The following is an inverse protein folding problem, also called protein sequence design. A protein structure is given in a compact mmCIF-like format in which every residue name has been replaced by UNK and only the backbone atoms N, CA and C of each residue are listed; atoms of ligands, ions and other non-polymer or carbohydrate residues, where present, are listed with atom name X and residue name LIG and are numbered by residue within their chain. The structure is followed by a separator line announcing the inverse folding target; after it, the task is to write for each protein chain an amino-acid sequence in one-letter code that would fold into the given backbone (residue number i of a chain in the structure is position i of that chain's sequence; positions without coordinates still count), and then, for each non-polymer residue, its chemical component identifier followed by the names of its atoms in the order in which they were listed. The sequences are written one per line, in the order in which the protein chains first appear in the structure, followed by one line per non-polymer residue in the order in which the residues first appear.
data_IF_352329719975
#
_entry.id   IF_352329719975
#
_cell.length_a   1.000
_cell.length_b   1.000
_cell.length_c   1.000
_cell.angle_alpha   90.00
_cell.angle_beta   90.00
_cell.angle_gamma   90.00
#
_symmetry.space_group_name_H-M   'P 1'
#
loop_
_entity.id
_entity.type
_entity.pdbx_description
1 polymer ?
#
# COMPACT_ATOMS: atom_id res chain seq x y z
N UNK A 1 27.21 15.34 -10.25
CA UNK A 1 26.21 14.14 -10.29
C UNK A 1 25.75 14.77 -8.44
N UNK A 2 24.46 15.30 -8.36
CA UNK A 2 23.58 15.18 -7.65
C UNK A 2 23.15 13.82 -7.02
N UNK A 3 23.75 13.76 -5.41
CA UNK A 3 23.60 12.52 -4.95
C UNK A 3 22.65 12.48 -4.15
N UNK A 4 21.36 12.14 -4.99
CA UNK A 4 19.94 11.71 -4.96
C UNK A 4 19.90 10.14 -4.48
N UNK A 5 19.45 10.03 -3.55
CA UNK A 5 19.71 8.71 -3.25
C UNK A 5 17.76 7.57 -3.60
N UNK A 6 17.80 6.78 -4.00
CA UNK A 6 16.64 6.20 -4.68
C UNK A 6 16.47 5.16 -3.64
N UNK A 7 15.16 5.13 -2.55
CA UNK A 7 15.04 4.19 -1.64
C UNK A 7 13.80 3.75 -2.07
N UNK A 8 13.39 2.05 -1.38
CA UNK A 8 12.31 1.48 -1.20
C UNK A 8 12.09 0.58 -0.04
N UNK A 9 11.23 0.77 0.76
CA UNK A 9 10.75 0.17 2.16
C UNK A 9 10.38 -1.01 1.77
N UNK A 10 11.19 -1.91 2.08
CA UNK A 10 10.30 -3.51 2.23
C UNK A 10 9.03 -3.61 3.86
N UNK A 11 8.21 -3.74 3.69
CA UNK A 11 7.11 -4.00 4.42
C UNK A 11 7.15 -4.85 4.91
N UNK A 12 7.37 -6.23 4.31
CA UNK A 12 6.60 -7.36 4.30
C UNK A 12 5.40 -7.60 3.47
N UNK A 13 4.96 -6.68 2.85
CA UNK A 13 3.27 -6.39 2.13
C UNK A 13 4.09 -7.26 0.85
N UNK A 14 2.95 -7.58 -0.19
CA UNK A 14 2.93 -8.02 -1.42
C UNK A 14 3.32 -6.71 -2.43
N UNK A 15 2.63 -5.37 -2.24
CA UNK A 15 2.99 -4.06 -2.57
C UNK A 15 3.77 -3.62 -2.94
N UNK A 16 5.00 -3.53 -1.75
CA UNK A 16 6.07 -3.55 -1.41
C UNK A 16 7.47 -4.41 -2.32
N UNK A 17 7.17 -5.26 -1.83
CA UNK A 17 7.36 -6.58 -2.88
C UNK A 17 7.44 -6.67 -4.18
N UNK A 18 6.31 -6.67 -4.82
CA UNK A 18 6.09 -6.28 -6.20
C UNK A 18 7.05 -4.99 -6.77
N UNK A 19 7.28 -3.71 -6.07
CA UNK A 19 7.49 -2.89 -6.56
C UNK A 19 8.84 -2.81 -6.64
N UNK A 20 9.48 -3.57 -5.45
CA UNK A 20 11.17 -3.71 -5.51
C UNK A 20 11.01 -4.99 -6.44
N UNK A 21 10.65 -6.13 -7.27
CA UNK A 21 10.95 -7.00 -8.19
C UNK A 21 10.56 -5.84 -9.51
N UNK A 22 9.73 -5.12 -9.40
CA UNK A 22 8.80 -4.59 -10.72
C UNK A 22 10.04 -3.50 -11.14
N UNK A 23 10.86 -2.81 -10.19
CA UNK A 23 11.80 -1.41 -10.10
C UNK A 23 13.08 -2.57 -10.42
N UNK A 24 13.08 -3.31 -10.31
CA UNK A 24 14.77 -3.70 -10.30
C UNK A 24 14.94 -4.49 -11.93
N UNK A 25 13.19 -5.16 -12.76
CA UNK A 25 13.60 -5.71 -13.05
C UNK A 25 13.62 -4.54 -14.54
N UNK A 26 13.28 -3.25 -14.72
CA UNK A 26 12.31 -2.56 -16.09
C UNK A 26 13.81 -1.65 -15.42
N UNK A 27 13.89 -1.31 -14.60
CA UNK A 27 15.35 0.28 -14.23
C UNK A 27 16.40 -0.41 -13.80
N UNK A 28 16.91 -1.69 -14.22
CA UNK A 28 18.33 -1.77 -13.50
C UNK A 28 19.25 -0.94 -13.25
N UNK A 29 19.49 0.11 -13.81
CA UNK A 29 20.13 1.48 -13.89
C UNK A 29 19.90 2.39 -12.95
N UNK A 30 18.81 1.90 -12.30
CA UNK A 30 18.49 2.83 -11.53
C UNK A 30 18.93 2.34 -9.87
N UNK A 31 19.95 2.95 -9.36
CA UNK A 31 20.69 2.80 -8.21
C UNK A 31 19.54 2.41 -7.09
N UNK A 32 19.07 1.63 -6.88
CA UNK A 32 17.93 1.43 -5.93
C UNK A 32 18.69 0.88 -4.31
N UNK A 33 18.46 1.46 -3.62
CA UNK A 33 18.40 0.74 -2.32
C UNK A 33 17.39 0.77 -1.39
N UNK A 34 17.48 -0.74 -0.84
CA UNK A 34 16.23 -1.03 0.13
C UNK A 34 16.59 -1.47 1.35
N UNK A 35 15.87 -0.98 2.12
CA UNK A 35 15.34 -1.36 3.39
C UNK A 35 14.48 -1.64 4.24
N UNK A 36 14.11 -1.84 5.43
CA UNK A 36 13.29 -2.12 6.38
C UNK A 36 13.56 -1.94 7.43
N UNK A 37 12.00 -1.75 8.22
CA UNK A 37 12.25 -1.08 9.64
C UNK A 37 11.68 -2.76 10.47
N UNK A 38 11.93 -3.20 11.20
CA UNK A 38 11.87 -4.18 12.21
C UNK A 38 11.02 -4.12 13.38
N UNK A 39 9.74 -4.65 13.45
CA UNK A 39 8.93 -4.10 14.86
C UNK A 39 9.02 -5.30 15.79
N UNK A 40 10.38 -6.14 15.54
CA UNK A 40 10.30 -7.58 16.40
C UNK A 40 8.86 -8.27 16.35
N UNK A 41 7.70 -7.97 15.85
CA UNK A 41 6.40 -8.17 16.51
C UNK A 41 5.56 -8.55 14.46
N UNK A 42 6.55 -9.32 13.44
CA UNK A 42 6.13 -9.72 12.85
C UNK A 42 6.18 -11.18 12.44
N UNK A 43 5.61 -11.82 11.57
CA UNK A 43 5.10 -12.73 11.69
C UNK A 43 6.60 -13.36 10.74
N UNK A 44 6.94 -14.38 10.49
CA UNK A 44 8.12 -15.61 10.45
C UNK A 44 8.02 -15.35 8.88
N UNK A 45 6.63 -15.60 8.21
CA UNK A 45 6.81 -15.43 6.73
C UNK A 45 7.13 -13.87 6.14
N UNK A 46 7.19 -12.88 6.98
CA UNK A 46 7.71 -11.55 6.85
C UNK A 46 9.69 -11.69 6.45
N UNK A 47 9.57 -11.88 7.41
CA UNK A 47 11.50 -12.44 7.41
C UNK A 47 11.62 -13.43 5.95
N UNK A 48 10.59 -14.29 6.18
CA UNK A 48 11.07 -15.53 5.18
C UNK A 48 11.02 -14.66 3.49
N UNK A 49 10.12 -13.41 3.35
CA UNK A 49 10.23 -12.90 2.16
C UNK A 49 10.75 -12.06 2.30
N UNK A 50 11.64 -10.90 3.51
CA UNK A 50 12.77 -10.44 3.36
C UNK A 50 14.24 -10.72 2.41
N UNK A 51 14.23 -12.07 3.64
CA UNK A 51 15.75 -13.09 2.75
C UNK A 51 15.27 -13.32 1.19
N UNK A 52 14.28 -13.88 0.48
CA UNK A 52 13.72 -14.39 -0.86
C UNK A 52 13.98 -12.94 -1.43
N UNK A 53 13.44 -11.85 -1.25
CA UNK A 53 13.93 -10.68 -1.88
C UNK A 53 14.75 -10.08 -1.91
N UNK A 54 15.84 -10.32 -1.31
CA UNK A 54 17.79 -10.44 -1.34
C UNK A 54 17.74 -10.69 -2.71
N UNK A 55 17.76 -12.38 -2.36
CA UNK A 55 18.10 -13.31 -3.56
C UNK A 55 18.01 -12.57 -4.68
N UNK A 56 16.22 -12.89 -5.35
CA UNK A 56 15.70 -12.23 -6.36
C UNK A 56 16.51 -10.59 -6.72
N UNK A 57 16.36 -9.96 -5.81
CA UNK A 57 17.50 -8.30 -6.63
C UNK A 57 18.99 -8.24 -6.49
N UNK A 58 18.89 -9.62 -6.11
CA UNK A 58 20.81 -9.08 -5.75
C UNK A 58 21.22 -8.63 -5.11
N UNK A 59 20.37 -7.69 -4.40
CA UNK A 59 20.90 -6.43 -3.30
C UNK A 59 20.77 -6.90 -1.89
N UNK A 60 21.16 -6.16 -1.05
CA UNK A 60 21.45 -5.86 0.33
C UNK A 60 19.75 -5.42 0.77
N UNK A 61 19.01 -5.70 1.77
CA UNK A 61 17.86 -5.02 2.13
C UNK A 61 18.18 -4.54 3.71
N UNK A 62 18.89 -3.22 3.74
CA UNK A 62 19.00 -2.44 5.26
C UNK A 62 18.17 -2.28 6.08
N UNK A 63 18.07 -3.69 7.25
CA UNK A 63 17.44 -3.60 8.63
C UNK A 63 17.79 -1.72 9.12
N UNK A 64 16.50 -1.02 9.53
CA UNK A 64 16.91 -0.13 10.02
C UNK A 64 16.45 -0.14 11.49
N UNK A 65 17.01 -0.15 12.67
CA UNK A 65 16.73 -0.62 13.91
C UNK A 65 16.32 1.13 14.45
N UNK A 66 15.12 1.06 15.39
CA UNK A 66 14.04 2.50 15.43
C UNK A 66 15.21 2.70 17.25
N UNK A 67 15.56 1.45 17.71
CA UNK A 67 16.25 1.86 18.89
C UNK A 67 17.45 0.64 19.05
N UNK A 68 18.41 0.95 20.26
CA UNK A 68 19.50 0.13 20.36
C UNK A 68 18.87 -0.34 21.47
N UNK A 69 19.00 -2.00 21.34
CA UNK A 69 18.12 -2.74 22.25
C UNK A 69 19.60 -3.54 22.88
N UNK A 70 20.78 -3.45 23.19
CA UNK A 70 22.08 -3.78 23.49
C UNK A 70 22.38 -3.92 25.20
N UNK A 71 20.90 -2.41 25.60
CA UNK A 71 21.15 -2.20 26.99
C UNK A 71 19.87 -2.09 27.62
N UNK A 72 19.36 -2.72 26.67
CA UNK A 72 17.87 -2.38 27.05
C UNK A 72 17.12 -3.89 27.63
N UNK A 73 16.45 -4.21 28.64
CA UNK A 73 15.89 -5.53 29.03
C UNK A 73 14.37 -5.51 28.80
N UNK A 74 14.31 -5.31 27.08
CA UNK A 74 13.49 -5.58 26.70
C UNK A 74 13.16 -6.35 25.29
N UNK A 75 12.16 -7.04 24.91
CA UNK A 75 12.41 -8.10 23.75
C UNK A 75 12.47 -6.99 22.38
N UNK A 76 11.91 -6.34 22.17
CA UNK A 76 11.93 -5.72 21.02
C UNK A 76 11.60 -4.41 21.01
N UNK A 77 12.06 -3.44 19.53
CA UNK A 77 11.17 -2.36 19.68
C UNK A 77 9.77 -1.49 20.05
N UNK A 78 8.88 -2.67 19.52
CA UNK A 78 7.63 -2.46 19.61
C UNK A 78 7.63 -2.08 21.66
N UNK A 79 7.86 -3.30 22.38
CA UNK A 79 8.01 -3.10 23.93
C UNK A 79 8.24 -1.75 24.65
N UNK A 80 9.26 -1.52 24.26
CA UNK A 80 10.44 -0.19 24.65
C UNK A 80 9.24 0.97 23.76
N UNK A 81 8.60 0.82 22.93
CA UNK A 81 8.12 2.33 22.75
C UNK A 81 6.41 1.73 23.49
N UNK A 82 5.54 0.90 23.72
CA UNK A 82 5.04 0.38 24.28
C UNK A 82 4.92 1.22 25.82
N UNK A 83 6.27 0.76 26.09
CA UNK A 83 6.43 1.28 27.67
C UNK A 83 6.56 3.04 28.00
N UNK A 84 7.23 3.56 26.42
CA UNK A 84 7.42 4.98 26.94
C UNK A 84 6.01 5.31 26.64
N UNK A 85 5.13 4.95 25.43
CA UNK A 85 3.84 5.02 25.73
C UNK A 85 2.54 4.75 27.17
N UNK A 86 3.17 4.59 28.31
CA UNK A 86 2.75 3.77 29.36
C UNK A 86 1.78 3.02 29.08
N UNK A 87 1.93 1.77 28.00
CA UNK A 87 1.23 0.91 28.20
C UNK A 87 0.14 1.45 26.75
N UNK A 88 -0.30 2.43 26.52
CA UNK A 88 -1.25 2.74 25.35
C UNK A 88 -1.12 1.93 24.10
N UNK A 89 -2.05 1.17 23.67
CA UNK A 89 -2.09 0.58 22.32
C UNK A 89 -2.05 1.46 21.38
N UNK A 90 -1.70 1.08 19.93
CA UNK A 90 -1.12 2.05 18.98
C UNK A 90 -2.46 2.00 18.65
N UNK A 91 -3.04 2.71 17.55
CA UNK A 91 -4.61 3.25 16.40
C UNK A 91 -4.71 3.74 15.84
N UNK A 92 -5.67 3.58 14.97
CA UNK A 92 -5.87 4.38 13.46
C UNK A 92 -5.63 5.75 14.13
N UNK A 93 -6.25 6.98 15.55
CA UNK A 93 -5.88 8.17 15.47
C UNK A 93 -4.62 8.47 16.48
N UNK A 94 -3.94 7.60 16.91
CA UNK A 94 -2.39 7.17 17.56
C UNK A 94 -1.76 6.22 16.76
N UNK A 95 -1.01 6.38 15.50
CA UNK A 95 0.02 5.18 14.92
C UNK A 95 1.22 5.77 15.29
N UNK A 96 1.40 5.94 16.90
CA UNK A 96 2.95 5.69 17.21
C UNK A 96 3.64 4.73 16.64
N UNK A 97 3.87 3.86 16.73
CA UNK A 97 4.07 2.42 15.56
C UNK A 97 4.52 3.00 14.28
N UNK A 98 3.71 3.34 13.21
CA UNK A 98 4.38 3.57 12.27
C UNK A 98 5.62 5.20 12.51
N UNK A 99 4.97 6.02 13.43
CA UNK A 99 5.91 7.22 13.42
C UNK A 99 7.32 6.63 14.46
N UNK A 100 7.08 6.16 15.53
CA UNK A 100 8.66 5.58 15.60
C UNK A 100 8.89 4.59 15.05
N UNK A 101 8.83 3.78 14.76
CA UNK A 101 9.46 2.52 14.30
C UNK A 101 9.65 2.41 12.57
N UNK A 102 9.09 3.18 12.31
CA UNK A 102 8.79 3.12 10.56
C UNK A 102 9.60 4.52 10.08
N UNK A 103 8.81 5.60 10.63
CA UNK A 103 9.21 7.61 9.69
C UNK A 103 10.27 7.67 10.52
N UNK A 104 10.59 7.55 11.84
CA UNK A 104 11.86 8.24 12.40
C UNK A 104 12.79 7.61 12.07
N UNK A 105 13.00 6.16 12.12
CA UNK A 105 14.33 5.54 12.01
C UNK A 105 14.66 5.48 10.31
N UNK A 106 13.91 5.64 9.61
CA UNK A 106 14.04 6.29 8.18
C UNK A 106 15.09 7.58 7.70
N UNK A 107 14.10 8.32 8.44
CA UNK A 107 14.48 10.32 8.39
C UNK A 107 15.95 10.30 9.10
N UNK A 108 16.05 9.24 10.35
CA UNK A 108 16.86 9.90 10.45
C UNK A 108 18.26 9.34 10.26
N UNK A 109 18.08 8.07 9.26
CA UNK A 109 19.01 7.48 8.82
C UNK A 109 19.65 8.23 7.16
N UNK A 110 18.53 8.96 6.38
CA UNK A 110 18.99 9.57 5.28
C UNK A 110 19.08 10.90 5.79
N UNK A 111 19.41 11.79 6.96
CA UNK A 111 19.03 12.71 7.41
C UNK A 111 18.71 13.99 6.50
N UNK A 112 19.88 14.70 5.74
CA UNK A 112 19.48 15.89 4.90
C UNK A 112 19.60 15.69 3.44
N UNK A 113 20.05 14.09 3.12
CA UNK A 113 20.52 13.77 2.02
C UNK A 113 19.04 13.79 0.74
N UNK A 114 19.22 14.40 -0.32
CA UNK A 114 18.08 14.67 -1.17
C UNK A 114 17.79 13.00 -1.31
N UNK A 115 16.47 12.61 -1.64
CA UNK A 115 16.07 10.93 -1.41
C UNK A 115 14.74 11.00 -2.36
N UNK A 116 14.38 10.15 -2.86
CA UNK A 116 13.39 9.53 -3.61
C UNK A 116 12.88 8.83 -3.24
N UNK A 117 11.88 8.53 -2.32
CA UNK A 117 10.91 7.28 -2.07
C UNK A 117 10.40 6.56 -2.64
N UNK A 118 9.85 5.29 -3.09
CA UNK A 118 9.30 4.31 -4.60
C UNK A 118 8.37 3.49 -3.22
N UNK A 119 6.93 4.21 -3.48
CA UNK A 119 5.68 3.35 -2.81
C UNK A 119 5.03 2.19 -3.63
N UNK A 120 4.68 1.18 -3.01
CA UNK A 120 3.68 0.49 -3.99
C UNK A 120 2.38 0.83 -3.72
N UNK A 121 1.65 2.32 -3.73
CA UNK A 121 0.44 2.39 -4.42
C UNK A 121 0.01 1.91 -5.57
N UNK A 122 -1.05 1.12 -5.89
CA UNK A 122 -1.56 0.10 -6.67
C UNK A 122 -2.70 1.34 -7.22
N UNK A 123 -2.46 0.98 -8.64
CA UNK A 123 -3.59 2.16 -9.59
C UNK A 123 -5.01 1.88 -8.91
N UNK A 124 -5.90 1.03 -8.26
CA UNK A 124 -6.92 0.70 -8.20
C UNK A 124 -7.39 1.21 -7.13
N UNK A 125 -6.19 1.54 -5.92
CA UNK A 125 -6.43 2.50 -4.72
C UNK A 125 -6.50 3.97 -4.71
N UNK A 126 -7.65 4.47 -4.35
CA UNK A 126 -7.91 5.47 -4.36
C UNK A 126 -7.26 6.19 -2.68
N UNK A 127 -6.31 6.22 -2.47
CA UNK A 127 -5.64 7.09 -1.32
C UNK A 127 -4.47 7.69 -1.53
N UNK A 128 -4.07 8.46 -0.72
CA UNK A 128 -2.62 8.87 -0.70
C UNK A 128 -1.73 8.52 0.13
N UNK A 129 -0.44 8.33 -0.14
CA UNK A 129 0.53 7.94 0.50
C UNK A 129 1.20 8.68 1.24
N UNK A 130 2.55 8.59 2.47
CA UNK A 130 3.10 9.24 3.07
C UNK A 130 4.17 10.44 2.07
N UNK A 131 3.55 11.90 2.42
CA UNK A 131 4.36 12.65 2.63
C UNK A 131 4.83 13.69 3.03
N UNK A 132 6.43 13.50 3.26
CA UNK A 132 7.18 13.92 4.03
C UNK A 132 6.66 15.04 4.50
N UNK A 133 7.40 15.75 5.67
CA UNK A 133 7.36 17.36 5.83
C UNK A 133 8.46 17.81 5.47
N UNK A 134 9.64 16.96 5.51
CA UNK A 134 11.32 17.12 5.12
C UNK A 134 11.13 17.78 3.77
N UNK A 135 12.09 18.78 3.06
CA UNK A 135 11.76 19.05 1.88
C UNK A 135 12.53 18.22 1.00
N UNK A 136 13.70 17.77 1.59
CA UNK A 136 14.82 16.40 0.72
C UNK A 136 14.20 15.26 1.14
N UNK A 137 13.04 15.11 0.78
CA UNK A 137 12.56 13.81 0.59
C UNK A 137 11.19 13.90 -0.58
N UNK A 138 11.34 13.06 -1.46
CA UNK A 138 10.18 13.01 -2.47
C UNK A 138 9.82 11.41 -2.56
N UNK A 139 8.06 11.35 -2.47
CA UNK A 139 6.85 10.03 -2.40
C UNK A 139 7.18 10.13 -4.06
N UNK A 140 7.31 9.00 -4.73
CA UNK A 140 6.93 8.26 -6.63
C UNK A 140 6.08 7.00 -5.82
N UNK A 141 4.87 7.00 -7.10
CA UNK A 141 3.90 6.45 -6.83
C UNK A 141 3.95 5.58 -8.17
N UNK A 142 5.00 4.41 -8.42
CA UNK A 142 4.83 4.15 -9.95
C UNK A 142 3.90 3.40 -10.01
N UNK A 143 3.02 2.50 -9.89
CA UNK A 143 1.95 1.69 -10.09
C UNK A 143 0.69 2.78 -10.48
N UNK A 144 0.37 4.06 -9.87
CA UNK A 144 -0.47 4.69 -10.14
C UNK A 144 -0.26 5.64 -11.50
N UNK A 145 -1.57 5.75 -12.11
CA UNK A 145 -1.82 6.51 -13.36
C UNK A 145 -0.78 8.06 -13.37
N UNK A 146 -1.21 8.82 -11.84
CA UNK A 146 -0.80 9.71 -11.76
C UNK A 146 0.73 8.95 -10.67
N UNK A 147 1.92 9.37 -11.08
CA UNK A 147 3.24 9.06 -10.54
C UNK A 147 3.17 10.30 -9.01
N UNK A 148 2.83 11.49 -9.43
CA UNK A 148 3.28 12.49 -8.59
C UNK A 148 2.72 12.57 -7.20
N UNK A 149 3.08 12.91 -5.99
CA UNK A 149 2.60 12.80 -5.16
C UNK A 149 1.69 14.09 -4.88
N UNK A 150 0.70 14.62 -4.13
CA UNK A 150 -0.57 15.27 -3.74
C UNK A 150 0.08 17.13 -4.27
N UNK A 151 1.49 17.02 -3.34
CA UNK A 151 1.97 18.41 -2.79
C UNK A 151 3.06 18.49 -4.18
N UNK A 152 3.16 18.03 -5.09
CA UNK A 152 4.10 18.38 -6.02
C UNK A 152 2.56 18.46 -7.42
N UNK A 153 1.29 18.03 -7.42
CA UNK A 153 0.39 18.54 -8.02
C UNK A 153 0.22 19.53 -7.77
N UNK A 154 0.12 20.02 -5.99
CA UNK A 154 -0.57 21.26 -6.02
C UNK A 154 0.72 22.63 -6.68
N UNK A 155 1.58 22.18 -6.70
CA UNK A 155 2.69 23.13 -7.23
C UNK A 155 2.73 23.41 -9.01
N UNK A 156 2.76 22.30 -9.42
CA UNK A 156 2.50 22.12 -11.25
C UNK A 156 1.04 23.16 -11.40
N UNK A 157 0.30 22.66 -10.59
CA UNK A 157 -1.13 23.50 -10.93
C UNK A 157 -1.58 24.76 -10.37
N UNK A 158 -0.54 25.11 -9.59
CA UNK A 158 -0.56 26.77 -8.79
C UNK A 158 -0.54 27.92 -9.86
N UNK A 159 -1.01 28.68 -9.90
CA UNK A 159 -1.87 29.72 -11.00
C UNK A 159 -0.42 30.31 -11.33
N UNK A 160 0.73 31.15 -10.47
CA UNK A 160 1.97 31.47 -10.76
C UNK A 160 2.84 30.48 -11.40
N UNK A 161 2.69 29.21 -12.06
CA UNK A 161 3.20 28.35 -12.41
C UNK A 161 2.77 28.24 -13.99
N UNK A 162 1.75 28.60 -14.02
CA UNK A 162 1.07 27.90 -15.41
C UNK A 162 1.35 28.63 -16.46
N UNK A 163 2.18 29.50 -16.60
CA UNK A 163 3.07 29.83 -18.00
C UNK A 163 4.37 29.17 -18.36
N UNK A 164 4.89 29.03 -17.02
CA UNK A 164 5.58 28.48 -17.47
C UNK A 164 6.15 26.52 -17.70
N UNK A 165 5.16 26.12 -17.05
CA UNK A 165 4.21 24.77 -17.43
C UNK A 165 4.03 24.71 -18.68
N UNK A 166 3.18 25.37 -19.27
CA UNK A 166 2.49 25.60 -20.56
C UNK A 166 3.64 25.53 -21.62
N UNK A 167 5.07 26.39 -21.69
CA UNK A 167 5.91 26.38 -22.05
C UNK A 167 6.64 24.83 -22.19
N UNK A 168 6.71 24.02 -21.48
CA UNK A 168 7.08 22.91 -21.78
C UNK A 168 5.95 21.92 -22.88
N UNK A 169 4.83 21.66 -22.60
CA UNK A 169 3.99 21.06 -23.35
C UNK A 169 4.55 20.78 -24.84
N UNK A 170 5.11 22.10 -25.15
CA UNK A 170 5.10 21.98 -27.24
C UNK A 170 6.55 21.29 -27.51
N UNK A 171 7.49 20.86 -26.41
CA UNK A 171 8.64 19.72 -26.00
C UNK A 171 8.24 18.06 -26.33
N UNK A 172 6.81 18.24 -26.22
CA UNK A 172 6.65 16.27 -25.98
C UNK A 172 5.03 16.65 -26.80
N UNK A 173 4.02 17.01 -26.54
CA UNK A 173 3.04 17.24 -27.70
C UNK A 173 3.10 18.04 -29.33
N UNK A 174 2.10 17.83 -30.06
CA UNK A 174 1.88 18.29 -31.15
C UNK A 174 -0.03 18.26 -31.67
N UNK A 175 -0.20 19.28 -32.72
CA UNK A 175 -1.37 19.07 -32.90
C UNK A 175 -2.85 19.11 -32.23
N UNK A 176 -3.56 17.95 -31.84
CA UNK A 176 -4.74 18.09 -31.15
C UNK A 176 -4.34 17.68 -30.18
N UNK A 177 -3.62 16.86 -29.72
CA UNK A 177 -2.94 16.98 -28.31
C UNK A 177 -2.67 17.64 -27.54
N UNK A 178 -1.70 18.81 -28.36
CA UNK A 178 -1.02 20.25 -27.60
C UNK A 178 -2.33 20.99 -27.94
N UNK A 179 -3.20 21.07 -28.30
CA UNK A 179 -3.93 22.15 -28.10
C UNK A 179 -5.33 21.86 -26.85
N UNK A 180 -5.42 20.60 -27.37
CA UNK A 180 -6.36 19.97 -25.86
C UNK A 180 -5.57 19.95 -24.38
N UNK A 181 -4.03 19.85 -24.35
CA UNK A 181 -3.63 19.89 -23.33
C UNK A 181 -3.82 21.21 -23.20
N UNK A 182 -3.35 22.29 -23.31
CA UNK A 182 -3.43 24.01 -23.27
C UNK A 182 -4.72 24.18 -22.70
N UNK A 183 -5.36 23.71 -23.79
CA UNK A 183 -7.14 24.17 -23.11
C UNK A 183 -7.33 23.62 -21.53
N UNK A 184 -7.16 22.30 -21.57
CA UNK A 184 -7.13 21.64 -20.44
C UNK A 184 -6.51 22.44 -18.75
N UNK A 185 -5.39 22.35 -19.05
CA UNK A 185 -4.78 23.43 -18.30
C UNK A 185 -5.04 24.73 -17.52
N UNK A 186 -5.47 25.72 -19.17
CA UNK A 186 -5.97 26.77 -18.67
C UNK A 186 -7.61 27.14 -18.45
N UNK A 187 -8.46 25.67 -18.29
CA UNK A 187 -9.76 25.60 -17.81
C UNK A 187 -9.24 25.88 -16.00
N UNK A 188 -10.40 26.76 -15.15
CA UNK A 188 -10.44 27.03 -14.12
C UNK A 188 -10.84 25.82 -13.51
N UNK A 189 -10.43 25.58 -11.94
CA UNK A 189 -11.22 25.09 -11.33
C UNK A 189 -12.80 25.05 -10.64
N UNK A 190 -13.18 24.66 -10.32
CA UNK A 190 -15.13 25.10 -9.93
C UNK A 190 -15.72 23.70 -9.18
N UNK A 191 -16.58 23.69 -9.03
CA UNK A 191 -17.33 22.74 -7.85
C UNK A 191 -17.59 21.68 -8.54
N UNK A 192 -17.92 21.72 -10.54
CA UNK A 192 -17.61 20.22 -11.00
C UNK A 192 -16.35 20.29 -11.73
N UNK A 193 -15.50 20.54 -11.87
CA UNK A 193 -14.01 20.43 -11.93
C UNK A 193 -13.13 20.60 -11.00
N UNK A 194 -12.61 19.63 -10.08
CA UNK A 194 -11.93 19.72 -9.41
C UNK A 194 -10.19 19.34 -9.63
N UNK A 195 -9.53 19.48 -8.95
CA UNK A 195 -7.90 19.34 -9.05
C UNK A 195 -7.42 17.95 -9.30
N UNK A 196 -8.18 16.63 -8.73
CA UNK A 196 -8.30 15.45 -9.24
C UNK A 196 -8.90 15.24 -10.66
N UNK A 197 -9.39 15.93 -11.36
CA UNK A 197 -10.64 15.40 -12.07
C UNK A 197 -9.83 16.51 -13.63
N UNK A 198 -8.71 17.56 -13.15
CA UNK A 198 -7.87 18.46 -13.85
C UNK A 198 -6.88 17.49 -14.30
N UNK A 199 -5.96 16.91 -13.60
CA UNK A 199 -5.20 15.81 -13.52
C UNK A 199 -5.58 14.74 -14.75
N UNK A 200 -6.72 14.26 -13.91
CA UNK A 200 -7.18 12.93 -14.95
C UNK A 200 -7.31 13.35 -16.46
N UNK A 201 -7.89 14.35 -16.83
CA UNK A 201 -8.07 14.96 -18.13
C UNK A 201 -6.77 15.21 -18.55
N UNK A 202 -5.92 15.53 -17.84
CA UNK A 202 -4.51 15.52 -18.47
C UNK A 202 -3.64 14.42 -18.84
N UNK A 203 -3.36 13.77 -18.04
CA UNK A 203 -3.43 12.23 -18.25
C UNK A 203 -3.87 11.47 -19.43
N UNK A 204 -5.09 11.66 -19.33
CA UNK A 204 -6.13 10.89 -20.11
C UNK A 204 -5.68 11.42 -22.20
N UNK A 205 -4.89 12.80 -21.67
CA UNK A 205 -4.56 13.18 -22.88
C UNK A 205 -2.92 12.56 -23.46
N UNK A 206 -2.22 12.18 -22.67
CA UNK A 206 -1.00 11.60 -22.55
C UNK A 206 -0.34 11.33 -21.24
N UNK A 207 -0.04 10.29 -20.97
CA UNK A 207 0.44 10.11 -19.52
C UNK A 207 1.87 10.55 -19.82
N UNK A 208 3.10 10.06 -20.77
CA UNK A 208 4.24 10.53 -20.81
C UNK A 208 4.65 11.82 -21.00
N UNK A 209 3.73 12.33 -21.58
CA UNK A 209 4.11 13.89 -21.94
C UNK A 209 3.19 14.54 -20.48
N UNK A 210 2.38 14.27 -19.71
CA UNK A 210 2.44 14.69 -18.37
C UNK A 210 3.38 14.62 -17.61
N UNK A 211 4.06 13.33 -17.35
CA UNK A 211 4.97 13.54 -16.70
C UNK A 211 6.41 14.07 -17.18
N UNK A 212 6.82 13.85 -18.27
CA UNK A 212 8.02 14.81 -18.65
C UNK A 212 7.63 16.22 -17.96
N UNK A 213 6.39 16.84 -18.87
CA UNK A 213 6.51 18.33 -18.63
C UNK A 213 6.49 18.32 -17.09
N UNK A 214 5.91 17.65 -15.95
CA UNK A 214 6.15 17.60 -14.67
C UNK A 214 7.88 17.52 -14.11
N UNK A 215 8.50 16.45 -14.64
CA UNK A 215 9.58 16.59 -14.73
C UNK A 215 10.41 17.77 -14.60
N UNK A 216 10.44 18.10 -15.97
CA UNK A 216 10.61 19.53 -16.65
C UNK A 216 10.55 20.84 -15.78
N UNK A 217 9.33 20.67 -15.07
CA UNK A 217 9.15 21.90 -13.90
C UNK A 217 10.06 21.40 -12.69
N UNK A 218 9.57 20.54 -12.25
CA UNK A 218 10.72 19.91 -11.02
C UNK A 218 12.02 20.30 -11.00
N UNK A 219 12.84 19.81 -12.37
CA UNK A 219 14.22 20.81 -12.36
C UNK A 219 14.41 21.91 -11.89
N UNK A 220 13.51 22.83 -12.16
CA UNK A 220 13.13 24.52 -11.63
C UNK A 220 13.49 24.57 -9.79
N UNK A 221 12.88 23.10 -9.08
CA UNK A 221 13.08 23.20 -7.97
C UNK A 221 13.82 22.78 -6.76
N UNK A 222 14.07 22.89 -5.99
CA UNK A 222 14.59 22.03 -4.82
C UNK A 222 14.35 20.66 -4.47
N UNK A 223 13.65 20.11 -5.41
CA UNK A 223 12.76 18.73 -5.02
C UNK A 223 14.07 17.84 -5.36
N UNK A 224 14.12 16.58 -5.17
CA UNK A 224 15.49 15.30 -5.15
C UNK A 224 14.90 15.15 -6.66
N UNK A 225 13.83 14.98 -7.18
CA UNK A 225 13.39 14.08 -8.69
C UNK A 225 13.95 15.24 -9.38
N UNK A 226 14.10 16.44 -9.12
CA UNK A 226 14.44 17.43 -9.63
C UNK A 226 15.62 18.10 -10.26
N UNK A 227 16.57 17.11 -9.74
CA UNK A 227 17.93 17.68 -9.34
C UNK A 227 18.68 16.24 -10.06
N UNK A 228 18.04 15.65 -10.85
CA UNK A 228 18.71 13.97 -11.54
C UNK A 228 18.08 14.61 -13.19
N UNK A 229 19.38 14.27 -13.50
CA UNK A 229 19.66 14.70 -15.17
C UNK A 229 18.76 14.40 -15.94
N UNK A 230 18.69 13.02 -15.52
CA UNK A 230 17.29 12.13 -16.28
C UNK A 230 16.75 10.96 -15.17
N UNK A 231 15.34 10.65 -15.66
CA UNK A 231 14.50 10.44 -14.63
C UNK A 231 13.38 9.42 -15.67
N UNK A 232 13.64 7.72 -15.48
CA UNK A 232 13.31 6.72 -16.45
C UNK A 232 11.77 6.71 -16.20
N UNK A 233 11.30 6.93 -15.48
CA UNK A 233 9.84 6.71 -14.99
C UNK A 233 8.60 7.40 -15.41
N UNK A 234 9.56 8.49 -15.92
CA UNK A 234 8.90 9.38 -16.72
C UNK A 234 8.10 8.63 -18.30
N UNK A 235 8.36 7.75 -18.66
CA UNK A 235 8.27 7.23 -19.99
C UNK A 235 7.45 5.86 -19.60
N UNK A 236 6.94 5.76 -18.49
CA UNK A 236 6.00 4.76 -17.42
C UNK A 236 4.91 5.42 -17.99
N UNK A 237 4.06 4.19 -18.29
CA UNK A 237 2.64 4.62 -18.41
C UNK A 237 1.43 3.33 -18.14
N UNK A 238 2.42 2.48 -17.24
CA UNK A 238 1.98 1.15 -16.81
C UNK A 238 0.87 1.55 -15.61
N UNK A 239 -0.08 0.96 -15.35
CA UNK A 239 -0.89 0.97 -14.19
C UNK A 239 -1.45 0.28 -13.44
N UNK A 240 -0.78 -0.87 -12.31
CA UNK A 240 -0.93 -1.72 -12.41
C UNK A 240 -1.63 -2.00 -10.83
N UNK A 241 -2.60 -2.48 -10.91
CA UNK A 241 -3.93 -3.12 -9.79
C UNK A 241 -3.61 -4.44 -9.55
N UNK A 242 -4.39 -4.85 -8.43
CA UNK A 242 -4.27 -5.85 -7.67
C UNK A 242 -3.81 -7.63 -8.24
N UNK A 243 -4.59 -7.80 -9.44
CA UNK A 243 -4.03 -8.80 -10.12
C UNK A 243 -2.57 -8.79 -10.88
N UNK A 244 -1.88 -7.67 -11.03
CA UNK A 244 -0.91 -7.34 -11.57
C UNK A 244 0.11 -7.48 -10.68
N UNK A 245 -0.48 -6.95 -9.40
CA UNK A 245 0.91 -7.45 -8.26
C UNK A 245 1.12 -8.87 -8.30
N UNK A 246 -0.27 -9.48 -7.82
CA UNK A 246 0.56 -11.14 -7.88
C UNK A 246 0.68 -11.98 -8.30
N UNK A 247 0.39 -11.84 -10.10
CA UNK A 247 0.89 -11.94 -11.20
C UNK A 247 2.37 -11.56 -10.92
N UNK A 248 2.94 -10.45 -10.67
CA UNK A 248 4.24 -10.00 -11.02
C UNK A 248 5.64 -11.06 -9.66
N UNK A 249 4.57 -11.33 -8.50
CA UNK A 249 5.34 -12.24 -7.14
C UNK A 249 5.19 -13.99 -7.91
N UNK A 250 4.03 -14.28 -8.08
CA UNK A 250 4.40 -15.35 -8.75
C UNK A 250 5.23 -15.76 -9.94
N UNK A 251 5.29 -15.18 -11.07
CA UNK A 251 6.20 -14.72 -11.71
C UNK A 251 7.82 -14.46 -11.45
N UNK A 252 8.15 -14.43 -9.71
CA UNK A 252 9.03 -14.09 -9.44
C UNK A 252 9.51 -15.61 -8.95
N UNK A 253 10.74 -15.32 -8.31
CA UNK A 253 11.33 -16.42 -7.46
C UNK A 253 10.87 -16.46 -6.17
N UNK A 254 10.12 -15.27 -5.93
CA UNK A 254 9.85 -15.24 -4.09
C UNK A 254 8.33 -16.22 -3.80
N UNK A 255 7.93 -16.37 -2.75
CA UNK A 255 6.88 -16.90 -2.80
C UNK A 255 6.00 -15.70 -1.58
N UNK A 256 4.97 -15.88 -2.33
CA UNK A 256 3.97 -14.89 -1.31
C UNK A 256 3.68 -15.37 0.05
N UNK A 257 3.57 -15.20 0.72
CA UNK A 257 3.79 -15.05 2.46
C UNK A 257 2.56 -15.97 2.69
N UNK A 258 2.91 -16.96 4.02
CA UNK A 258 1.37 -18.01 3.65
C UNK A 258 0.83 -17.47 4.52
N UNK A 259 0.11 -16.27 4.37
CA UNK A 259 -0.67 -15.60 5.91
C UNK A 259 -1.38 -14.80 4.67
N UNK A 260 -1.15 -15.01 3.14
CA UNK A 260 -1.84 -14.03 2.31
C UNK A 260 -2.82 -15.22 1.88
N UNK A 261 -2.35 -16.93 2.29
CA UNK A 261 -3.02 -17.67 1.18
C UNK A 261 -4.40 -18.41 2.16
N UNK A 262 -5.66 -18.48 1.47
CA UNK A 262 -6.58 -18.75 2.09
C UNK A 262 -6.65 -20.01 2.87
N UNK A 263 -7.41 -20.01 3.96
CA UNK A 263 -7.64 -21.03 4.84
C UNK A 263 -8.97 -21.59 4.59
N UNK A 264 -9.29 -22.56 4.94
CA UNK A 264 -11.23 -23.15 5.34
C UNK A 264 -11.51 -22.78 6.67
N UNK A 265 -12.26 -22.61 6.63
CA UNK A 265 -12.97 -22.65 8.03
C UNK A 265 -14.17 -23.35 7.97
N UNK A 266 -15.20 -23.88 9.08
CA UNK A 266 -16.32 -24.34 9.04
C UNK A 266 -17.20 -23.33 10.10
N UNK A 267 -18.62 -22.96 9.53
CA UNK A 267 -19.25 -22.77 10.77
C UNK A 267 -21.38 -23.02 10.03
N UNK A 268 -21.66 -23.70 11.16
CA UNK A 268 -23.25 -23.65 10.93
C UNK A 268 -23.15 -25.18 9.94
N UNK A 269 -22.11 -25.76 9.74
CA UNK A 269 -21.56 -26.40 8.46
C UNK A 269 -22.22 -25.73 6.68
N UNK A 270 -21.43 -24.98 6.95
CA UNK A 270 -20.89 -24.06 5.82
C UNK A 270 -19.61 -23.37 6.02
N UNK A 271 -19.17 -23.86 4.86
CA UNK A 271 -17.34 -23.82 4.71
C UNK A 271 -17.31 -22.02 3.98
N UNK A 272 -16.45 -21.57 4.67
CA UNK A 272 -16.01 -20.43 4.55
C UNK A 272 -14.44 -19.94 4.17
N UNK A 273 -13.83 -19.02 3.13
CA UNK A 273 -12.44 -18.94 3.27
C UNK A 273 -11.88 -17.63 4.53
N UNK A 274 -10.87 -17.65 5.38
CA UNK A 274 -10.11 -16.30 5.87
C UNK A 274 -8.75 -17.04 5.66
N UNK A 275 -8.06 -15.22 5.44
CA UNK A 275 -6.39 -14.94 5.18
C UNK A 275 -6.61 -13.66 6.15
N UNK A 276 -5.34 -13.09 6.02
CA UNK A 276 -4.51 -12.04 6.65
C UNK A 276 -4.57 -11.30 5.40
N UNK A 277 -5.31 -9.82 4.70
CA UNK A 277 -5.22 -9.01 4.01
C UNK A 277 -4.06 -7.73 3.81
N UNK A 278 -3.51 -7.84 5.25
CA UNK A 278 -2.07 -6.45 5.80
C UNK A 278 -1.54 -6.81 6.42
N UNK A 279 -0.58 -6.43 6.45
CA UNK A 279 0.88 -6.32 7.18
C UNK A 279 1.57 -7.53 7.77
N UNK A 280 3.02 -7.44 8.04
CA UNK A 280 4.15 -8.35 8.45
C UNK A 280 3.56 -8.89 9.97
N UNK A 281 3.20 -7.77 10.29
CA UNK A 281 2.62 -7.35 12.24
C UNK A 281 1.53 -7.80 12.66
N UNK A 282 1.86 -9.17 13.64
CA UNK A 282 0.87 -9.78 13.79
C UNK A 282 -0.31 -9.26 14.76
N UNK A 283 -0.06 -8.46 15.07
CA UNK A 283 -1.57 -7.52 15.73
C UNK A 283 -1.48 -6.24 15.51
N UNK A 284 -1.94 -5.77 14.23
CA UNK A 284 -1.97 -4.77 13.63
C UNK A 284 -3.45 -3.96 14.02
N UNK A 285 -3.38 -2.85 14.19
CA UNK A 285 -5.09 -2.29 14.85
C UNK A 285 -5.96 -2.21 13.60
N UNK A 286 -5.50 -2.43 11.99
CA UNK A 286 -5.95 -2.36 11.63
C UNK A 286 -6.68 -3.99 10.77
N UNK A 287 -6.80 -4.58 11.70
CA UNK A 287 -6.56 -6.70 11.25
C UNK A 287 -8.21 -6.49 11.79
N UNK A 288 -8.94 -7.25 10.94
CA UNK A 288 -10.19 -7.19 11.11
C UNK A 288 -10.42 -8.74 12.20
N UNK A 289 -11.29 -8.52 12.61
CA UNK A 289 -11.99 -9.76 13.62
C UNK A 289 -11.91 -11.18 13.01
N UNK A 290 -12.62 -11.33 11.87
CA UNK A 290 -11.93 -12.85 11.21
C UNK A 290 -10.35 -13.02 11.29
N UNK A 291 -9.89 -12.14 10.87
CA UNK A 291 -8.07 -12.13 10.85
C UNK A 291 -7.45 -12.40 12.24
N UNK A 292 -8.32 -11.93 13.33
CA UNK A 292 -8.08 -12.30 14.80
C UNK A 292 -8.39 -13.35 15.07
N UNK A 293 -9.28 -14.07 14.40
CA UNK A 293 -9.84 -15.87 14.58
C UNK A 293 -8.87 -16.81 13.66
N UNK A 294 -8.19 -16.40 12.62
CA UNK A 294 -7.44 -16.82 12.03
C UNK A 294 -5.77 -16.76 12.75
N UNK A 295 -5.86 -15.91 13.63
CA UNK A 295 -4.51 -15.82 14.42
C UNK A 295 -4.41 -16.54 15.41
N UNK A 296 -5.71 -16.43 16.28
CA UNK A 296 -6.00 -17.71 17.47
C UNK A 296 -5.95 -19.09 17.22
N UNK A 297 -7.09 -19.17 15.97
CA UNK A 297 -6.48 -20.88 15.29
C UNK A 297 -5.09 -21.48 14.40
N UNK A 298 -4.21 -20.78 13.73
CA UNK A 298 -2.94 -20.72 13.12
C UNK A 298 -1.87 -20.66 13.98
N UNK A 299 -1.88 -19.32 15.06
CA UNK A 299 -0.72 -19.69 15.78
C UNK A 299 -1.36 -18.76 17.11
N UNK A 300 -1.61 -19.85 17.69
CA UNK A 300 -2.52 -19.26 19.20
C UNK A 300 -1.43 -18.88 19.82
N UNK A 301 0.04 -18.67 20.14
CA UNK A 301 0.88 -18.21 20.89
C UNK A 301 1.20 -16.58 20.72
N UNK A 302 1.02 -16.43 19.15
CA UNK A 302 1.04 -15.42 18.64
C UNK A 302 0.10 -14.32 19.23
N UNK A 303 -1.08 -14.96 19.33
CA UNK A 303 -2.49 -14.89 19.61
C UNK A 303 -2.06 -14.49 21.38
N UNK A 304 -1.50 -15.30 22.02
CA UNK A 304 -1.67 -14.88 23.51
C UNK A 304 -0.51 -13.90 24.26
N UNK A 305 0.27 -13.96 23.25
CA UNK A 305 1.40 -12.83 23.17
C UNK A 305 0.28 -11.19 23.11
N UNK A 306 -0.47 -11.41 21.92
CA UNK A 306 -0.95 -9.77 21.32
C UNK A 306 -2.05 -9.32 22.37
N UNK A 307 -2.41 -10.93 23.03
CA UNK A 307 -3.68 -10.60 24.44
C UNK A 307 -2.92 -10.21 25.18
N UNK A 308 -2.07 -10.24 25.96
CA UNK A 308 -0.53 -9.93 26.36
C UNK A 308 -0.32 -8.51 26.94
N UNK A 309 -0.51 -7.87 25.92
CA UNK A 309 -0.30 -6.32 25.34
C UNK A 309 -1.84 -5.89 26.08
N UNK A 310 -3.13 -6.10 26.25
CA UNK A 310 -4.11 -5.52 26.21
C UNK A 310 -4.23 -5.62 28.11
N UNK A 311 -4.95 -4.05 28.55
CA UNK A 311 -4.09 -3.52 29.96
C UNK A 311 -5.81 -2.79 30.46
N UNK A 312 -5.89 -3.06 31.41
CA UNK A 312 -7.35 -1.71 32.09
C UNK A 312 -7.65 -0.83 30.82
N UNK A 313 -8.25 -0.62 30.00
CA UNK A 313 -9.21 0.56 29.16
C UNK A 313 -8.33 0.46 27.57
N UNK A 314 -7.23 -0.56 27.65
CA UNK A 314 -6.57 -0.69 26.17
C UNK A 314 -6.45 -2.49 25.29
N UNK A 315 -7.64 -2.38 24.57
CA UNK A 315 -7.71 -3.34 23.37
C UNK A 315 -7.88 -3.10 22.03
N UNK A 316 -7.10 -4.22 21.37
CA UNK A 316 -6.74 -4.09 19.90
C UNK A 316 -8.18 -4.11 19.04
N UNK A 317 -9.54 -4.08 19.74
CA UNK A 317 -10.58 -3.73 18.98
C UNK A 317 -11.46 -2.88 20.34
N UNK A 318 -11.73 -2.22 19.38
CA UNK A 318 -12.82 -0.72 19.97
C UNK A 318 -14.28 -1.93 20.78
N UNK A 319 -14.25 -1.66 22.00
CA UNK A 319 -15.72 -2.04 22.85
C UNK A 319 -15.57 -3.28 23.16
N UNK A 320 -14.48 -4.22 22.53
CA UNK A 320 -13.86 -5.96 22.61
C UNK A 320 -12.42 -6.44 22.95
N UNK A 321 -12.42 -7.25 23.90
CA UNK A 321 -10.83 -7.91 24.48
C UNK A 321 -10.55 -8.77 23.75
N UNK A 322 -9.80 -9.32 23.11
CA UNK A 322 -8.89 -10.38 23.00
C UNK A 322 -9.55 -11.95 23.55
N UNK A 323 -9.86 -11.50 25.19
CA UNK A 323 -10.76 -12.46 26.08
C UNK A 323 -11.93 -12.91 25.52
N UNK A 324 -12.88 -11.42 25.24
CA UNK A 324 -13.94 -12.30 24.85
C UNK A 324 -13.85 -12.28 23.47
N UNK A 325 -13.32 -12.12 22.39
CA UNK A 325 -12.90 -13.05 21.01
C UNK A 325 -12.55 -14.20 21.28
N UNK A 326 -11.84 -14.76 21.90
CA UNK A 326 -11.29 -16.19 22.14
C UNK A 326 -13.13 -17.06 22.24
N UNK A 327 -13.80 -16.50 23.05
CA UNK A 327 -14.71 -17.55 23.58
C UNK A 327 -15.53 -18.20 22.12
N UNK A 328 -15.53 -19.45 21.96
CA UNK A 328 -16.25 -20.06 21.32
C UNK A 328 -17.42 -19.73 20.31
N UNK A 329 -18.23 -19.01 21.26
CA UNK A 329 -19.49 -18.66 21.04
C UNK A 329 -19.29 -17.61 20.07
N UNK A 330 -17.92 -16.55 20.05
CA UNK A 330 -17.78 -15.33 19.39
C UNK A 330 -17.11 -15.21 18.85
N UNK A 331 -16.38 -16.50 18.51
CA UNK A 331 -15.50 -16.90 17.50
C UNK A 331 -16.71 -17.67 16.21
N UNK A 332 -17.80 -18.21 16.78
CA UNK A 332 -18.11 -19.22 15.98
C UNK A 332 -19.03 -17.61 14.87
N UNK A 333 -19.49 -16.84 15.61
CA UNK A 333 -20.56 -15.61 15.35
C UNK A 333 -19.70 -14.84 14.79
N UNK A 334 -18.53 -14.30 14.48
CA UNK A 334 -17.36 -13.72 13.54
C UNK A 334 -17.15 -14.29 12.30
N UNK A 335 -17.20 -15.82 12.16
CA UNK A 335 -17.14 -16.38 11.41
C UNK A 335 -18.54 -16.29 10.71
N UNK A 336 -19.53 -16.42 11.43
CA UNK A 336 -21.50 -16.25 10.57
C UNK A 336 -21.12 -14.94 9.80
N UNK A 337 -20.52 -13.79 10.86
CA UNK A 337 -20.44 -12.79 10.27
C UNK A 337 -20.31 -12.46 8.70
N UNK A 338 -18.55 -13.22 8.86
CA UNK A 338 -17.76 -13.25 8.15
C UNK A 338 -18.45 -14.04 6.48
N UNK A 339 -19.18 -14.90 6.77
CA UNK A 339 -19.40 -15.58 5.73
C UNK A 339 -20.70 -14.79 4.57
N UNK A 340 -21.66 -14.17 5.84
CA UNK A 340 -23.09 -13.55 5.37
C UNK A 340 -21.93 -12.48 4.86
N UNK A 341 -21.71 -11.40 5.37
CA UNK A 341 -20.76 -10.36 4.43
C UNK A 341 -20.25 -10.81 2.85
N UNK A 342 -19.53 -12.01 3.10
CA UNK A 342 -19.03 -12.22 1.61
C UNK A 342 -20.19 -13.00 0.59
N UNK A 343 -21.00 -13.64 1.59
CA UNK A 343 -22.24 -13.76 0.74
C UNK A 343 -22.67 -12.46 -0.24
N UNK A 344 -23.17 -11.48 0.42
CA UNK A 344 -23.43 -10.36 -0.13
C UNK A 344 -22.66 -9.55 -0.63
N UNK A 345 -21.40 -9.62 -0.92
CA UNK A 345 -20.60 -9.48 -1.34
C UNK A 345 -20.86 -10.11 -2.79
N UNK A 346 -20.72 -11.11 -3.04
CA UNK A 346 -20.85 -12.22 -4.01
C UNK A 346 -22.20 -11.79 -4.74
N UNK A 347 -23.50 -11.79 -4.14
CA UNK A 347 -24.43 -11.19 -4.69
C UNK A 347 -24.87 -10.23 -5.18
N UNK A 348 -23.87 -8.90 -4.82
CA UNK A 348 -23.75 -8.01 -4.98
C UNK A 348 -22.83 -7.47 -6.61
N UNK A 349 -21.49 -8.36 -6.61
CA UNK A 349 -21.32 -8.59 -7.68
C UNK A 349 -22.41 -9.18 -8.60
N UNK A 350 -22.86 -10.12 -8.59
CA UNK A 350 -23.52 -10.67 -9.55
C UNK A 350 -24.62 -9.35 -10.29
N UNK A 351 -25.52 -9.20 -9.18
CA UNK A 351 -26.75 -8.17 -9.83
C UNK A 351 -25.62 -6.84 -10.56
N UNK A 352 -24.72 -6.41 -10.41
CA UNK A 352 -23.73 -5.76 -11.51
C UNK A 352 -23.41 -6.23 -12.61
N UNK A 353 -24.01 -7.33 -12.64
CA UNK A 353 -22.91 -8.25 -14.24
C UNK A 353 -24.39 -8.49 -14.92
N UNK A 354 -25.47 -8.72 -14.23
CA UNK A 354 -26.59 -9.57 -14.65
C UNK A 354 -27.60 -8.42 -15.41
N UNK A 355 -27.11 -6.55 -15.46
CA UNK A 355 -28.02 -6.28 -16.55
C UNK A 355 -26.97 -6.12 -17.58
N UNK A 356 -26.13 -6.81 -18.30
CA UNK A 356 -25.23 -6.60 -19.28
C UNK A 356 -25.60 -8.04 -19.91
N UNK A 357 -26.03 -9.44 -19.06
CA UNK A 357 -26.28 -10.48 -19.04
C UNK A 357 -27.61 -10.43 -19.76
N UNK A 358 -28.42 -9.76 -19.29
CA UNK A 358 -29.84 -9.57 -19.76
C UNK A 358 -29.82 -8.67 -21.47
N UNK A 359 -29.05 -7.81 -21.61
CA UNK A 359 -28.74 -7.25 -22.93
C UNK A 359 -28.41 -8.34 -23.85
N UNK A 360 -27.21 -9.72 -23.23
CA UNK A 360 -27.18 -10.78 -24.25
C UNK A 360 -28.51 -11.59 -23.94
N UNK A 361 -29.21 -11.88 -23.31
CA UNK A 361 -30.40 -12.43 -23.40
C UNK A 361 -29.66 -13.85 -22.89
N UNK A 362 -28.95 -14.35 -21.70
CA UNK A 362 -28.45 -15.20 -21.16
C UNK A 362 -29.09 -15.49 -19.84
N UNK A 363 -29.87 -16.15 -19.72
CA UNK A 363 -30.87 -16.39 -18.72
C UNK A 363 -29.89 -17.40 -17.81
N UNK A 364 -28.42 -16.95 -17.35
CA UNK A 364 -27.84 -17.98 -16.33
C UNK A 364 -28.57 -17.88 -14.85
N UNK A 365 -29.36 -18.50 -14.16
CA UNK A 365 -29.62 -18.37 -12.93
C UNK A 365 -28.92 -19.95 -12.16
N UNK A 366 -27.52 -19.22 -11.68
CA UNK A 366 -26.59 -19.96 -10.90
C UNK A 366 -27.04 -19.85 -9.33
N UNK A 367 -27.40 -20.94 -8.94
CA UNK A 367 -27.82 -20.30 -7.38
C UNK A 367 -26.72 -20.87 -6.62
N UNK A 368 -26.81 -19.46 -5.57
CA UNK A 368 -25.54 -19.73 -4.49
C UNK A 368 -26.05 -20.93 -3.34
N UNK A 369 -26.80 -22.18 -3.25
CA UNK A 369 -26.86 -23.19 -2.66
C UNK A 369 -26.40 -24.46 -2.68
N UNK A 370 -25.31 -24.39 -3.43
CA UNK A 370 -24.53 -25.69 -3.27
C UNK A 370 -22.80 -26.01 -4.00
N UNK A 371 -22.64 -25.04 -4.02
CA UNK A 371 -21.13 -25.53 -4.64
C UNK A 371 -20.21 -24.78 -4.10
N UNK A 372 -18.78 -24.59 -3.67
CA UNK A 372 -17.91 -24.04 -2.75
C UNK A 372 -17.56 -23.11 -3.76
N UNK A 373 -17.27 -22.81 -5.24
CA UNK A 373 -17.09 -21.96 -6.34
C UNK A 373 -17.51 -20.41 -6.36
N UNK A 374 -18.13 -20.21 -5.46
CA UNK A 374 -18.42 -18.66 -5.14
C UNK A 374 -17.47 -18.05 -4.54
N UNK A 375 -16.90 -18.97 -3.40
CA UNK A 375 -15.70 -18.39 -2.73
C UNK A 375 -14.47 -18.49 -3.56
N UNK A 376 -14.06 -18.90 -4.54
CA UNK A 376 -12.46 -18.25 -5.42
C UNK A 376 -13.03 -17.17 -6.26
N UNK A 377 -14.23 -17.12 -6.54
CA UNK A 377 -14.29 -15.48 -7.51
C UNK A 377 -14.42 -14.50 -6.28
N UNK A 378 -14.67 -14.43 -5.07
CA UNK A 378 -14.53 -12.93 -4.11
C UNK A 378 -12.97 -13.56 -4.24
N UNK A 379 -12.12 -13.10 -4.72
CA UNK A 379 -11.01 -12.15 -4.73
C UNK A 379 -11.26 -11.06 -3.35
N UNK A 380 -10.98 -11.10 -2.22
CA UNK A 380 -11.43 -10.55 -1.16
C UNK A 380 -10.96 -8.86 -1.69
N UNK A 381 -12.13 -8.14 -1.88
CA UNK A 381 -12.10 -6.76 -1.53
C UNK A 381 -11.47 -6.25 -0.68
N UNK A 382 -9.81 -6.17 -0.42
CA UNK A 382 -9.49 -5.48 0.29
C UNK A 382 -9.46 -4.26 0.26
N UNK A 383 -9.80 -4.08 1.78
CA UNK A 383 -10.61 -2.16 1.82
C UNK A 383 -9.18 -1.29 1.78
N UNK A 384 -9.35 -0.39 1.64
CA UNK A 384 -8.43 0.93 1.12
C UNK A 384 -6.60 0.39 2.10
N UNK A 385 -5.94 0.07 0.91
CA UNK A 385 -4.49 -0.73 1.42
C UNK A 385 -3.86 -0.01 2.67
N UNK A 386 -3.18 -0.87 3.87
CA UNK A 386 -2.41 -0.04 4.52
C UNK A 386 -0.39 -0.22 3.98
N UNK A 387 -0.44 0.81 2.99
CA UNK A 387 0.59 1.40 2.60
C UNK A 387 1.16 2.77 4.01
N UNK A 388 -0.34 2.68 5.07
CA UNK A 388 0.37 3.99 6.15
C UNK A 388 1.34 2.94 6.21
N UNK A 389 2.01 2.16 7.02
CA UNK A 389 2.83 1.44 7.56
C UNK A 389 4.63 2.07 6.71
N UNK A 390 4.54 1.89 5.71
CA UNK A 390 5.59 2.61 4.96
C UNK A 390 5.56 3.75 3.94
N UNK A 391 6.77 4.23 3.84
CA UNK A 391 6.69 5.48 3.11
C UNK A 391 6.97 5.19 1.48
#
# INVERSE_FOLDING_TARGET
MSNVRHLLGISGGKDSAALAIYLNKLYPNLEMQYYTCDTGRELQETYKLIDQLQIELNKDILQLDSIDLSNQNLESAFDYFLAQYGGLLPAQNMRWCTKKMKLDPFENWIGDVPTISYVGIRGDEDREGYISTKPNIQSIFPFRKNIWSEDVIKRVLDAKNEAQILEYYPKYLEGVKLEKAVKTFKKKLNFAFSKKQKVEALLNIDIKAFNKVVFDYLKTTELPVGQLDEFPLVENDEILVRNDIFQLIEESAVDLPGYYKPLDYEVDGEKGKYFRSRSGCFFCFYQQKIEWVWLLENHPKLFEKAKSYEKEGYSWIEGETLDDLAKPERVEAIKREHLKRKKRAYEKLYKSTDWQDAVLGEDNKRSTTSNASWLDELSDAEGDGCASCFI
#
